data_IF_567937423580
#
_entry.id   IF_567937423580
#
_cell.length_a   1.000
_cell.length_b   1.000
_cell.length_c   1.000
_cell.angle_alpha   90.00
_cell.angle_beta   90.00
_cell.angle_gamma   90.00
#
_symmetry.space_group_name_H-M   'P 1'
#
loop_
_entity.id
_entity.type
_entity.pdbx_description
1 polymer ?
#
# COMPACT_ATOMS: atom_id res chain seq x y z
N UNK A 1 2.13 20.75 14.61
CA UNK A 1 1.80 20.57 15.98
C UNK A 1 2.02 19.04 16.01
N UNK A 2 3.01 18.47 16.94
CA UNK A 2 3.06 17.24 16.71
C UNK A 2 2.07 16.34 18.05
N UNK A 3 1.47 15.75 17.62
CA UNK A 3 0.52 14.74 18.84
C UNK A 3 1.23 13.85 19.58
N UNK A 4 2.49 13.68 20.38
CA UNK A 4 2.26 12.83 21.59
C UNK A 4 3.51 11.40 20.88
N UNK A 5 4.51 11.33 21.11
CA UNK A 5 5.39 10.31 21.28
C UNK A 5 5.08 10.15 22.64
N UNK A 6 3.91 9.52 22.62
CA UNK A 6 3.44 8.67 24.40
C UNK A 6 5.25 7.47 24.42
N UNK A 7 5.89 8.20 25.74
CA UNK A 7 6.52 7.43 26.21
C UNK A 7 6.15 5.76 26.19
N UNK A 8 7.32 4.80 25.35
CA UNK A 8 6.00 3.40 25.02
C UNK A 8 7.06 2.47 26.62
N UNK A 9 5.52 2.06 26.89
CA UNK A 9 6.31 1.50 28.63
C UNK A 9 7.24 0.53 28.41
N UNK A 10 8.66 0.40 29.23
CA UNK A 10 10.08 -0.22 29.55
C UNK A 10 9.20 -1.55 29.17
N UNK A 11 10.23 -2.50 28.90
CA UNK A 11 10.19 -3.84 29.24
C UNK A 11 11.18 -4.09 29.25
N UNK A 12 11.26 -5.45 30.34
CA UNK A 12 12.66 -5.89 29.94
C UNK A 12 12.96 -7.15 28.49
N UNK A 13 14.08 -7.32 28.38
CA UNK A 13 14.84 -8.21 27.23
C UNK A 13 13.38 -9.55 27.10
N UNK A 14 13.40 -10.17 28.43
CA UNK A 14 13.21 -11.15 28.16
C UNK A 14 11.19 -11.13 28.43
N UNK A 15 10.63 -10.21 28.79
CA UNK A 15 9.27 -9.74 29.09
C UNK A 15 9.35 -9.34 27.09
N UNK A 16 10.13 -8.50 26.83
CA UNK A 16 10.04 -8.03 25.07
C UNK A 16 9.42 -9.37 24.54
N UNK A 17 10.80 -10.51 24.59
CA UNK A 17 10.88 -12.07 23.79
C UNK A 17 9.63 -12.61 23.49
N UNK A 18 8.96 -12.72 24.84
CA UNK A 18 8.48 -13.48 25.37
C UNK A 18 6.86 -12.74 24.52
N UNK A 19 6.65 -11.92 24.02
CA UNK A 19 5.71 -10.87 23.61
C UNK A 19 4.90 -11.59 22.51
N UNK A 20 3.52 -11.88 22.19
CA UNK A 20 3.30 -12.52 20.98
C UNK A 20 3.65 -11.53 19.86
N UNK A 21 4.15 -12.07 18.69
CA UNK A 21 4.55 -11.53 17.49
C UNK A 21 3.31 -11.54 16.35
N UNK A 22 2.65 -12.43 16.44
CA UNK A 22 1.07 -12.15 16.04
C UNK A 22 0.41 -11.49 16.41
N UNK A 23 0.31 -11.15 17.69
CA UNK A 23 -0.69 -9.57 18.15
C UNK A 23 -0.14 -8.33 17.42
N UNK A 24 1.65 -7.83 17.57
CA UNK A 24 1.86 -6.68 17.21
C UNK A 24 2.78 -7.17 15.61
N UNK A 25 2.71 -7.30 15.26
CA UNK A 25 2.66 -7.87 13.74
C UNK A 25 1.21 -7.12 13.40
N UNK A 26 -0.15 -7.72 13.45
CA UNK A 26 -1.44 -7.57 13.45
C UNK A 26 -1.90 -6.15 14.08
N UNK A 27 -1.63 -5.57 14.58
CA UNK A 27 -1.64 -4.31 15.60
C UNK A 27 -0.42 -2.93 14.33
N UNK A 28 0.05 -3.60 14.05
CA UNK A 28 1.26 -2.73 13.07
C UNK A 28 0.31 -2.22 11.81
N UNK A 29 0.24 -3.75 11.49
CA UNK A 29 -0.42 -3.64 10.19
C UNK A 29 -1.48 -3.09 10.03
N UNK A 30 -2.59 -3.18 10.82
CA UNK A 30 -4.22 -3.03 10.89
C UNK A 30 -3.91 -0.97 11.21
N UNK A 31 -3.09 -0.67 11.95
CA UNK A 31 -2.61 1.00 12.02
C UNK A 31 -2.24 1.53 10.49
N UNK A 32 -1.15 1.04 10.43
CA UNK A 32 -0.37 1.37 9.08
C UNK A 32 -1.60 1.26 7.58
N UNK A 33 -1.77 0.57 7.25
CA UNK A 33 -2.88 0.35 6.39
C UNK A 33 -4.15 1.14 6.53
N UNK A 34 -4.58 1.40 7.62
CA UNK A 34 -5.66 2.54 8.38
C UNK A 34 -5.76 3.57 7.90
N UNK A 35 -4.39 4.41 8.31
CA UNK A 35 -3.37 5.32 7.79
C UNK A 35 -3.43 5.74 6.38
N UNK A 36 -2.90 4.89 5.45
CA UNK A 36 -2.88 4.96 4.24
C UNK A 36 -4.41 4.97 3.80
N UNK A 37 -5.14 4.12 4.17
CA UNK A 37 -6.64 4.22 3.37
C UNK A 37 -7.44 5.86 3.69
N UNK A 38 -7.06 6.18 5.15
CA UNK A 38 -7.55 7.28 5.60
C UNK A 38 -7.35 8.26 4.53
N UNK A 39 -6.09 7.96 4.52
CA UNK A 39 -5.46 9.56 3.51
C UNK A 39 -5.83 9.38 2.00
N UNK A 40 -6.34 7.94 1.48
CA UNK A 40 -6.43 7.97 0.43
C UNK A 40 -7.90 8.56 -0.12
N UNK A 41 -8.59 7.89 1.00
CA UNK A 41 -9.90 7.89 0.92
C UNK A 41 -10.01 9.88 0.97
N UNK A 42 -9.37 11.13 1.36
CA UNK A 42 -9.21 12.00 1.12
C UNK A 42 -9.62 12.61 -0.58
N UNK A 43 -8.92 11.38 -1.29
CA UNK A 43 -9.66 12.28 -2.80
C UNK A 43 -10.37 11.04 -3.31
N UNK A 44 -10.93 10.69 -2.67
CA UNK A 44 -12.39 9.86 -2.90
C UNK A 44 -11.93 8.38 -3.45
N UNK A 45 -10.37 8.42 -2.82
CA UNK A 45 -9.86 6.75 -3.62
C UNK A 45 -9.81 5.39 -2.56
N UNK A 46 -9.91 4.45 -3.21
CA UNK A 46 -9.45 2.80 -2.14
C UNK A 46 -8.65 3.00 -3.07
N UNK A 47 -7.94 1.64 -1.75
CA UNK A 47 -6.75 0.89 -1.95
C UNK A 47 -6.26 0.38 -3.90
N UNK A 48 -7.69 -0.24 -4.17
CA UNK A 48 -7.55 -0.41 -5.20
C UNK A 48 -7.60 0.85 -6.71
N UNK A 49 -8.09 1.76 -6.19
CA UNK A 49 -8.13 2.72 -7.13
C UNK A 49 -6.72 3.34 -6.86
N UNK A 50 -5.69 3.46 -5.87
CA UNK A 50 -4.41 3.63 -5.74
C UNK A 50 -3.51 2.82 -6.75
N UNK A 51 -3.80 1.57 -6.40
CA UNK A 51 -3.11 0.39 -7.08
C UNK A 51 -3.07 0.96 -8.79
N UNK A 52 -4.49 0.78 -9.16
CA UNK A 52 -4.82 0.99 -10.71
C UNK A 52 -3.68 2.36 -11.45
N UNK A 53 -3.82 3.63 -10.54
CA UNK A 53 -3.24 4.94 -11.13
C UNK A 53 -1.99 4.67 -10.99
N UNK A 54 -1.33 4.37 -9.77
CA UNK A 54 0.66 3.69 -9.81
C UNK A 54 0.80 2.71 -11.12
N UNK A 55 -0.12 2.10 -11.28
CA UNK A 55 0.16 0.89 -12.29
C UNK A 55 0.23 1.62 -13.89
N UNK A 56 -1.07 2.22 -13.98
CA UNK A 56 -1.19 2.65 -14.83
C UNK A 56 -0.20 4.68 -15.40
N UNK A 57 0.24 5.00 -14.35
CA UNK A 57 1.33 5.73 -14.45
C UNK A 57 2.63 5.41 -14.95
N UNK A 58 3.14 4.30 -14.04
CA UNK A 58 4.28 3.37 -14.40
C UNK A 58 4.54 2.64 -15.84
N UNK A 59 3.50 2.46 -16.40
CA UNK A 59 3.39 2.08 -17.69
C UNK A 59 2.32 2.57 -18.39
N UNK A 60 1.89 3.86 -19.13
CA UNK A 60 1.50 4.65 -20.05
C UNK A 60 1.00 3.40 -21.09
N UNK A 61 -0.24 2.77 -21.38
CA UNK A 61 -0.58 2.31 -23.06
C UNK A 61 -0.43 0.54 -22.29
N UNK A 62 0.10 0.57 -21.16
CA UNK A 62 0.24 -1.01 -21.32
C UNK A 62 -0.84 -1.91 -20.82
N UNK A 63 -1.08 -1.47 -19.45
CA UNK A 63 -2.40 -2.39 -18.76
C UNK A 63 -3.78 -1.73 -19.38
N UNK A 64 -5.01 -3.37 -19.72
CA UNK A 64 -5.99 -3.57 -19.99
C UNK A 64 -6.78 -3.89 -18.80
N UNK A 65 -7.99 -3.49 -18.44
CA UNK A 65 -8.63 -4.31 -16.99
C UNK A 65 -8.72 -5.44 -16.67
N UNK A 66 -8.22 -6.55 -18.03
CA UNK A 66 -8.05 -8.14 -17.90
C UNK A 66 -6.58 -8.04 -17.36
N UNK A 67 -5.40 -7.69 -17.94
CA UNK A 67 -4.31 -7.72 -17.47
C UNK A 67 -3.90 -7.05 -16.28
N UNK A 68 -4.26 -6.05 -15.64
CA UNK A 68 -4.46 -5.16 -14.34
C UNK A 68 -5.42 -6.03 -13.19
N UNK A 69 -6.27 -6.26 -13.46
CA UNK A 69 -6.96 -7.12 -12.55
C UNK A 69 -6.23 -8.56 -12.47
N UNK A 70 -5.97 -9.12 -13.17
CA UNK A 70 -5.33 -10.43 -12.90
C UNK A 70 -3.67 -10.06 -12.21
N UNK A 71 -3.15 -8.80 -12.04
CA UNK A 71 -1.73 -8.78 -11.86
C UNK A 71 -2.36 -7.94 -10.24
N UNK A 72 -3.01 -7.44 -9.91
CA UNK A 72 -3.95 -7.25 -8.75
C UNK A 72 -4.44 -8.35 -7.47
N UNK A 73 -5.03 -9.40 -8.36
CA UNK A 73 -5.81 -10.64 -7.49
C UNK A 73 -5.23 -11.09 -6.79
N UNK A 74 -3.80 -11.63 -6.63
CA UNK A 74 -2.54 -11.53 -5.52
C UNK A 74 -2.74 -10.87 -4.71
N UNK A 75 -3.07 -9.55 -4.25
CA UNK A 75 -3.23 -8.53 -3.77
C UNK A 75 -4.58 -8.41 -2.97
N UNK A 76 -5.48 -8.73 -3.63
CA UNK A 76 -7.08 -8.71 -3.01
C UNK A 76 -7.41 -9.21 -2.00
N UNK A 77 -7.62 -8.69 -1.10
CA UNK A 77 -8.25 -9.36 0.47
C UNK A 77 -10.03 -8.81 0.57
N UNK A 78 -10.23 -7.51 -0.70
CA UNK A 78 -11.38 -7.47 0.08
C UNK A 78 -12.31 -7.63 -1.19
N UNK A 79 -12.43 -9.13 -2.32
CA UNK A 79 -13.20 -9.28 -3.68
C UNK A 79 -13.43 -8.01 -3.93
N UNK A 80 -12.33 -7.66 -4.67
CA UNK A 80 -12.77 -5.85 -4.92
C UNK A 80 -13.79 -6.05 -6.41
N UNK A 81 -14.51 -5.53 -6.60
CA UNK A 81 -15.28 -5.13 -8.10
C UNK A 81 -14.28 -4.29 -9.05
N UNK A 82 -13.08 -4.54 -9.42
CA UNK A 82 -12.40 -3.79 -10.35
C UNK A 82 -12.86 -2.97 -11.08
N UNK A 83 -13.94 -3.78 -12.04
CA UNK A 83 -14.78 -2.92 -13.38
C UNK A 83 -15.03 -1.62 -12.43
N UNK A 84 -16.13 -1.62 -11.61
CA UNK A 84 -16.37 -0.70 -11.05
C UNK A 84 -15.39 0.14 -10.47
N UNK A 85 -14.24 0.07 -9.96
CA UNK A 85 -12.88 1.12 -9.72
C UNK A 85 -12.13 1.66 -11.35
N UNK A 86 -12.32 0.71 -12.43
CA UNK A 86 -12.00 1.39 -13.31
C UNK A 86 -12.98 2.60 -14.36
N UNK A 87 -14.34 2.02 -13.98
CA UNK A 87 -15.36 3.29 -14.31
C UNK A 87 -15.50 4.14 -13.43
N UNK A 88 -15.50 4.05 -12.12
CA UNK A 88 -15.12 5.48 -11.52
C UNK A 88 -13.94 6.28 -11.89
N UNK A 89 -12.72 5.70 -12.15
CA UNK A 89 -11.69 6.61 -12.59
C UNK A 89 -11.96 7.20 -14.02
N UNK A 90 -12.73 6.15 -15.00
CA UNK A 90 -12.63 6.79 -16.08
C UNK A 90 -13.67 8.25 -15.79
N UNK A 91 -14.76 7.87 -15.07
CA UNK A 91 -16.11 8.84 -15.20
C UNK A 91 -15.10 10.09 -14.68
N UNK A 92 -14.40 9.82 -13.70
CA UNK A 92 -14.17 10.76 -13.43
C UNK A 92 -12.93 11.51 -14.22
N UNK A 93 -12.51 11.19 -15.54
CA UNK A 93 -11.76 11.58 -16.49
C UNK A 93 -10.15 11.86 -15.95
N UNK A 94 -10.08 10.55 -14.68
CA UNK A 94 -8.77 10.20 -14.17
C UNK A 94 -7.91 9.25 -15.61
N UNK A 95 -8.85 8.10 -15.80
CA UNK A 95 -8.24 7.30 -17.00
C UNK A 95 -9.07 7.60 -18.54
N UNK A 96 -8.56 6.95 -19.37
CA UNK A 96 -9.16 7.01 -20.81
C UNK A 96 -9.02 5.55 -21.35
N UNK A 97 -9.33 4.86 -21.96
CA UNK A 97 -9.27 4.10 -22.47
C UNK A 97 -9.04 3.50 -24.11
N UNK A 98 -8.86 3.34 -24.99
CA UNK A 98 -8.49 3.07 -26.29
C UNK A 98 -9.64 2.08 -26.82
N UNK A 99 -9.43 1.79 -28.40
CA UNK A 99 -10.04 1.20 -28.91
C UNK A 99 -9.74 -0.33 -28.19
N UNK A 100 -8.49 -0.57 -27.96
CA UNK A 100 -8.02 -1.82 -27.63
C UNK A 100 -7.86 -1.73 -26.39
N UNK A 101 -8.84 -1.10 -25.40
CA UNK A 101 -9.03 -1.16 -23.99
C UNK A 101 -7.79 -0.72 -23.17
N UNK A 102 -6.61 -0.31 -23.96
CA UNK A 102 -5.56 0.06 -23.59
C UNK A 102 -5.83 1.41 -22.04
N UNK A 103 -5.38 1.35 -21.03
CA UNK A 103 -5.37 2.49 -20.48
C UNK A 103 -4.17 3.31 -20.41
N UNK A 104 -4.79 4.28 -20.45
CA UNK A 104 -3.86 6.02 -20.13
C UNK A 104 -4.28 6.76 -19.05
N UNK A 105 -3.29 6.80 -17.81
CA UNK A 105 -3.60 8.05 -17.14
C UNK A 105 -3.47 9.76 -17.61
N UNK A 106 -4.94 10.45 -17.85
CA UNK A 106 -4.34 11.36 -17.88
C UNK A 106 -4.21 12.42 -16.90
N UNK A 107 -3.88 13.98 -17.42
CA UNK A 107 -3.15 14.73 -16.67
C UNK A 107 -3.80 15.25 -15.50
N UNK A 108 -5.21 14.98 -15.36
CA UNK A 108 -6.27 15.08 -14.23
C UNK A 108 -5.87 14.14 -13.36
N UNK A 109 -5.41 12.88 -13.56
CA UNK A 109 -5.56 11.41 -13.38
C UNK A 109 -4.15 11.76 -12.27
N UNK A 110 -3.00 12.18 -12.92
CA UNK A 110 -1.70 11.99 -12.47
C UNK A 110 -1.52 13.11 -11.26
N UNK A 111 -2.20 14.40 -11.51
CA UNK A 111 -2.70 15.25 -10.85
C UNK A 111 -3.17 14.96 -9.70
N UNK A 112 -3.97 14.20 -9.40
CA UNK A 112 -4.90 13.56 -8.64
C UNK A 112 -3.92 12.50 -7.61
N UNK A 113 -3.55 11.61 -8.48
CA UNK A 113 -2.46 10.79 -7.95
C UNK A 113 -1.06 11.42 -6.77
N UNK A 114 -0.57 12.48 -7.56
CA UNK A 114 0.40 13.14 -6.93
C UNK A 114 -0.36 13.69 -5.55
N UNK A 115 -1.20 14.37 -5.23
CA UNK A 115 -2.04 14.54 -3.95
C UNK A 115 -2.11 13.56 -3.35
N UNK A 116 -2.50 12.52 -3.52
CA UNK A 116 -2.56 11.41 -2.98
C UNK A 116 -1.32 10.84 -2.45
N UNK A 117 -0.31 10.67 -3.47
CA UNK A 117 1.21 10.44 -3.10
C UNK A 117 1.41 11.27 -1.75
N UNK A 118 1.32 12.45 -1.74
CA UNK A 118 2.06 13.43 -1.14
C UNK A 118 1.30 13.33 0.40
N UNK A 119 0.24 13.10 0.26
CA UNK A 119 -0.52 12.53 1.56
C UNK A 119 -0.14 11.07 2.39
N UNK A 120 -0.05 10.13 1.67
CA UNK A 120 0.54 9.08 1.81
C UNK A 120 2.21 9.27 2.32
N UNK A 121 2.93 9.96 1.80
CA UNK A 121 4.57 10.15 2.07
C UNK A 121 4.30 10.20 3.49
N UNK A 122 3.54 11.24 4.05
CA UNK A 122 3.35 11.63 5.30
C UNK A 122 3.02 10.82 6.27
N UNK A 123 2.50 9.46 5.62
CA UNK A 123 2.24 8.80 6.56
C UNK A 123 3.56 7.79 6.97
N UNK A 124 4.21 7.00 5.53
CA UNK A 124 5.45 6.72 5.19
C UNK A 124 6.35 7.25 6.28
N UNK A 125 6.62 8.62 6.65
CA UNK A 125 7.22 9.25 7.43
C UNK A 125 6.75 8.77 8.98
N UNK A 126 5.40 8.96 9.78
CA UNK A 126 4.83 8.62 10.79
C UNK A 126 5.40 7.14 10.91
N UNK A 127 5.01 6.49 9.68
CA UNK A 127 5.64 5.24 10.28
C UNK A 127 7.60 5.08 10.46
N UNK A 128 8.06 5.48 10.09
CA UNK A 128 9.24 5.41 10.35
C UNK A 128 10.25 6.44 11.65
N UNK A 129 9.25 7.26 12.15
CA UNK A 129 9.61 8.47 12.80
C UNK A 129 9.97 8.13 13.93
N UNK A 130 11.36 8.11 14.90
CA UNK A 130 12.10 7.35 16.05
C UNK A 130 12.71 5.81 15.84
N UNK A 131 12.33 5.86 14.14
CA UNK A 131 12.99 4.17 13.91
C UNK A 131 14.30 4.00 13.05
N UNK A 132 15.18 3.65 13.46
CA UNK A 132 16.75 3.57 12.89
C UNK A 132 16.38 2.91 11.32
N UNK A 133 17.01 3.21 10.34
CA UNK A 133 17.33 2.13 8.83
C UNK A 133 17.61 0.82 9.40
N UNK A 134 18.73 0.97 10.34
CA UNK A 134 19.28 -0.76 10.20
C UNK A 134 18.50 -1.23 11.15
N UNK A 135 17.30 -0.81 12.51
CA UNK A 135 16.60 -1.52 13.49
C UNK A 135 15.46 -2.11 12.00
N UNK A 136 14.83 -1.51 11.57
CA UNK A 136 13.87 -1.52 10.06
C UNK A 136 14.13 -2.40 9.27
N UNK A 137 15.63 -2.63 8.75
CA UNK A 137 15.90 -3.13 7.97
C UNK A 137 15.65 -5.24 8.68
N UNK A 138 16.57 -4.80 9.42
CA UNK A 138 16.39 -6.19 10.52
C UNK A 138 15.19 -6.73 10.94
N UNK A 139 13.97 -5.54 11.32
CA UNK A 139 12.43 -5.67 11.25
C UNK A 139 11.99 -6.62 10.05
N UNK A 140 12.27 -6.34 8.81
CA UNK A 140 11.57 -6.49 7.82
C UNK A 140 12.06 -8.19 7.32
N UNK A 141 13.77 -8.27 7.70
CA UNK A 141 14.58 -9.14 7.61
C UNK A 141 13.74 -10.79 8.48
N UNK A 142 13.47 -10.49 9.88
CA UNK A 142 12.75 -11.34 10.80
C UNK A 142 11.51 -11.79 10.37
N UNK A 143 11.08 -10.28 9.92
CA UNK A 143 9.21 -10.82 9.73
C UNK A 143 9.46 -12.27 7.95
N UNK A 144 10.28 -11.32 6.95
CA UNK A 144 10.85 -12.35 5.67
C UNK A 144 10.75 -13.45 6.17
N UNK A 145 11.29 -14.05 7.54
CA UNK A 145 12.19 -15.18 7.97
C UNK A 145 10.93 -16.04 8.45
N UNK A 146 10.44 -15.42 9.09
CA UNK A 146 8.96 -15.98 9.65
C UNK A 146 7.89 -16.15 8.69
N UNK A 147 7.19 -15.44 7.68
CA UNK A 147 7.19 -16.16 6.58
C UNK A 147 7.16 -17.03 5.78
N UNK A 148 8.35 -16.90 5.25
CA UNK A 148 9.23 -18.33 4.87
C UNK A 148 8.88 -19.75 5.77
N UNK A 149 9.08 -19.85 7.25
CA UNK A 149 8.96 -20.73 7.47
C UNK A 149 7.80 -20.94 8.05
N UNK A 150 6.34 -20.45 7.58
CA UNK A 150 5.30 -20.50 7.97
C UNK A 150 4.64 -20.71 6.40
N UNK A 151 5.60 -21.55 5.51
CA UNK A 151 5.12 -21.42 4.34
C UNK A 151 4.51 -20.63 3.45
N UNK A 152 4.82 -19.46 3.43
CA UNK A 152 4.58 -18.17 3.18
C UNK A 152 5.99 -17.98 2.32
N UNK A 153 5.37 -16.78 1.08
CA UNK A 153 6.89 -16.33 0.29
C UNK A 153 7.14 -15.11 1.06
N UNK A 154 8.66 -14.96 1.66
CA UNK A 154 9.45 -14.59 2.11
C UNK A 154 10.07 -13.03 1.37
N UNK A 155 10.00 -13.16 -0.22
CA UNK A 155 10.73 -12.71 -1.10
C UNK A 155 9.61 -11.42 -1.51
N UNK A 156 8.44 -10.88 -0.84
CA UNK A 156 7.67 -10.00 -1.37
C UNK A 156 8.54 -8.54 -1.17
N UNK A 157 7.96 -7.91 -2.03
CA UNK A 157 7.60 -7.62 -3.28
C UNK A 157 8.31 -8.48 -4.47
N UNK A 158 7.55 -8.82 -5.59
CA UNK A 158 8.26 -9.47 -6.61
C UNK A 158 8.48 -8.05 -7.72
N UNK A 159 9.51 -7.63 -7.82
CA UNK A 159 10.23 -6.31 -8.14
C UNK A 159 9.12 -6.48 -9.70
N UNK A 160 8.06 -5.21 -9.63
CA UNK A 160 7.73 -4.58 -11.06
C UNK A 160 9.02 -4.34 -12.27
N UNK A 161 9.52 -5.41 -12.70
CA UNK A 161 10.48 -4.55 -13.80
C UNK A 161 9.10 -3.84 -14.91
#
# INVERSE_FOLDING_TARGET
>A
MSAQAENLKDYSPEELAAQPIGAWTGEACRRVVGAIRGQLAVENLTQPHWWTLNHASGARGHWTRATLTDRLTPYDDQNTDFDAVYDDLIARGWLTQDATGAMTLTEEGEAGRLRARERNIRVHHRTHDGISQADFITTINVLRRMVANLGGNGNLPENPK
#
